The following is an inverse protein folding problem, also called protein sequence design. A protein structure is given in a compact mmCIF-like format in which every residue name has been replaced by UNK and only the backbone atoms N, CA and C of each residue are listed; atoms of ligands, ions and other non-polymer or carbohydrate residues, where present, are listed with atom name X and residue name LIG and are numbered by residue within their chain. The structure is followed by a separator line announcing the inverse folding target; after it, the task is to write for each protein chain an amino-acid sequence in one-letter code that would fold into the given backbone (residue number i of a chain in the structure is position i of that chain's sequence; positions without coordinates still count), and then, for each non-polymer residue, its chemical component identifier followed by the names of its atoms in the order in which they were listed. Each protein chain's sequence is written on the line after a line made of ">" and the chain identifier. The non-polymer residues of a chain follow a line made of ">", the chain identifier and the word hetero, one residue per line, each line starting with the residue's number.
data_IF_359071349731
#
_entry.id   IF_359071349731
#
_cell.length_a   1.000
_cell.length_b   1.000
_cell.length_c   1.000
_cell.angle_alpha   90.00
_cell.angle_beta   90.00
_cell.angle_gamma   90.00
#
_symmetry.space_group_name_H-M   'P 1'
#
loop_
_entity.id
_entity.type
_entity.pdbx_description
1 polymer ?
#
# COMPACT_ATOMS: atom_id res chain seq x y z
N UNK A 1 -8.19 -16.30 9.21
CA UNK A 1 -8.98 -15.30 8.87
C UNK A 1 -7.55 -13.92 9.00
N UNK A 2 -6.45 -13.96 10.19
CA UNK A 2 -5.45 -13.15 10.50
C UNK A 2 -4.42 -13.44 9.34
N UNK A 3 -4.46 -15.07 8.13
CA UNK A 3 -3.17 -15.09 7.50
C UNK A 3 -3.40 -13.88 6.00
N UNK A 4 -4.30 -13.63 5.88
CA UNK A 4 -4.20 -12.36 4.66
C UNK A 4 -3.19 -11.39 5.16
N UNK A 5 -2.90 -10.99 6.14
CA UNK A 5 -2.39 -9.98 6.87
C UNK A 5 -0.82 -10.24 6.72
N UNK A 6 -0.09 -11.10 6.56
CA UNK A 6 0.91 -12.14 6.85
C UNK A 6 1.19 -12.56 4.79
N UNK A 7 0.39 -12.41 3.86
CA UNK A 7 0.74 -12.44 2.87
C UNK A 7 0.89 -11.60 1.43
N UNK A 8 2.00 -11.84 0.90
CA UNK A 8 1.72 -10.74 -0.20
C UNK A 8 0.98 -11.03 -0.71
N UNK A 9 -0.10 -10.67 -1.55
CA UNK A 9 -1.02 -11.09 -2.81
C UNK A 9 -0.28 -10.97 -4.24
N UNK A 10 -0.68 -12.24 -4.83
CA UNK A 10 0.50 -12.06 -6.36
C UNK A 10 0.28 -10.79 -6.99
N UNK A 11 1.12 -10.11 -7.35
CA UNK A 11 1.12 -9.18 -8.83
C UNK A 11 0.07 -9.95 -10.08
N UNK A 12 -1.07 -9.03 -10.12
CA UNK A 12 -1.92 -9.41 -11.16
C UNK A 12 -1.17 -8.94 -12.50
N UNK A 13 -0.82 -10.00 -13.57
CA UNK A 13 -0.65 -10.48 -15.23
C UNK A 13 -1.23 -9.09 -15.80
N UNK A 14 -2.66 -8.95 -15.71
CA UNK A 14 -3.08 -7.77 -16.32
C UNK A 14 -3.92 -7.10 -15.28
N UNK A 15 -3.69 -5.50 -15.43
CA UNK A 15 -4.43 -4.03 -14.37
C UNK A 15 -5.35 -3.27 -15.38
N UNK A 16 -6.54 -2.88 -14.60
CA UNK A 16 -7.69 -2.20 -15.27
C UNK A 16 -6.69 -1.24 -15.58
N UNK A 17 -7.52 -0.66 -16.74
CA UNK A 17 -7.38 0.69 -17.43
C UNK A 17 -7.16 2.08 -17.06
N UNK A 18 -7.57 2.40 -15.66
CA UNK A 18 -7.16 3.32 -14.94
C UNK A 18 -6.22 3.04 -13.81
N UNK A 19 -6.05 2.31 -13.81
CA UNK A 19 -4.85 1.65 -12.67
C UNK A 19 -3.43 1.72 -13.92
N UNK A 20 -3.43 1.34 -15.08
CA UNK A 20 -2.37 1.39 -16.07
C UNK A 20 -2.11 2.69 -16.27
N UNK A 21 -2.93 3.66 -16.42
CA UNK A 21 -2.54 5.04 -16.69
C UNK A 21 -2.00 5.50 -16.08
N UNK A 22 -1.81 5.42 -14.63
CA UNK A 22 -1.14 5.79 -13.82
C UNK A 22 0.36 5.29 -13.35
N UNK A 23 0.60 3.64 -13.59
CA UNK A 23 1.47 2.81 -14.07
C UNK A 23 2.23 3.50 -15.53
N UNK A 24 1.71 4.05 -16.37
CA UNK A 24 2.57 4.74 -17.64
C UNK A 24 2.98 6.21 -16.92
N UNK A 25 2.31 7.16 -16.20
CA UNK A 25 2.93 8.12 -15.25
C UNK A 25 3.82 7.65 -14.33
N UNK A 26 3.95 6.68 -13.39
CA UNK A 26 5.24 6.58 -13.01
C UNK A 26 6.09 5.64 -13.33
N UNK A 27 5.83 4.86 -14.96
CA UNK A 27 7.29 4.85 -15.34
C UNK A 27 8.23 5.81 -15.99
N UNK A 28 8.13 6.96 -16.54
CA UNK A 28 8.31 8.42 -16.27
C UNK A 28 9.90 8.95 -14.98
N UNK A 29 9.53 8.17 -14.46
CA UNK A 29 9.81 8.52 -13.06
C UNK A 29 11.73 8.94 -12.92
N UNK A 30 12.23 9.66 -12.60
CA UNK A 30 13.80 9.15 -12.91
C UNK A 30 14.43 8.34 -11.91
N UNK A 31 14.04 8.03 -10.71
CA UNK A 31 14.76 6.98 -9.76
C UNK A 31 13.63 5.82 -9.33
N UNK A 32 14.32 5.20 -8.02
CA UNK A 32 12.97 4.43 -7.90
C UNK A 32 12.75 5.62 -6.31
N UNK A 33 13.25 6.09 -5.65
CA UNK A 33 12.65 7.16 -5.19
C UNK A 33 11.28 8.25 -5.44
N UNK A 34 11.77 8.82 -6.24
CA UNK A 34 10.70 9.62 -7.19
C UNK A 34 9.24 8.68 -7.58
N UNK A 35 9.62 7.46 -7.92
CA UNK A 35 8.46 6.59 -8.74
C UNK A 35 7.59 6.20 -7.27
N UNK A 36 8.35 6.09 -6.03
CA UNK A 36 7.72 5.89 -4.76
C UNK A 36 6.90 7.06 -4.45
N UNK A 37 7.75 8.05 -4.22
CA UNK A 37 6.79 9.20 -3.76
C UNK A 37 5.73 9.32 -4.92
N UNK A 38 5.97 9.38 -6.05
CA UNK A 38 4.24 9.50 -6.97
C UNK A 38 3.43 8.82 -6.80
N UNK A 39 3.68 7.43 -6.47
CA UNK A 39 2.80 5.78 -6.41
C UNK A 39 2.52 6.47 -4.97
N UNK A 40 2.97 6.34 -4.32
CA UNK A 40 2.48 7.13 -2.84
C UNK A 40 1.55 8.13 -3.03
N UNK A 41 1.70 9.04 -3.12
CA UNK A 41 0.89 10.55 -3.23
C UNK A 41 -0.60 10.07 -4.29
N UNK A 42 -0.07 8.95 -5.33
CA UNK A 42 -1.39 8.88 -6.19
C UNK A 42 -2.72 8.21 -5.39
N UNK A 43 -1.83 7.07 -4.37
CA UNK A 43 -2.50 6.22 -3.10
C UNK A 43 -3.38 7.15 -2.17
N UNK A 44 -2.45 7.69 -1.41
CA UNK A 44 -3.02 8.99 -0.59
C UNK A 44 -3.73 9.91 -1.07
N UNK A 45 -3.67 10.17 -1.86
CA UNK A 45 -4.75 11.50 -2.82
C UNK A 45 -6.08 10.51 -2.92
N UNK A 46 -5.75 9.78 -3.15
CA UNK A 46 -7.41 8.63 -4.19
C UNK A 46 -8.09 8.37 -3.04
N UNK A 47 -7.07 7.65 -1.89
CA UNK A 47 -7.95 6.74 -0.49
C UNK A 47 -6.98 7.34 0.75
N UNK A 48 -7.82 6.94 1.63
CA UNK A 48 -7.85 7.28 3.07
C UNK A 48 -8.06 5.87 3.67
N UNK A 49 -6.86 5.76 5.09
CA UNK A 49 -7.21 5.30 5.81
C UNK A 49 -8.55 5.21 6.78
N UNK A 50 -8.86 4.57 7.78
CA UNK A 50 -9.71 4.80 8.58
C UNK A 50 -9.46 3.96 10.44
N UNK A 51 -9.99 4.57 11.39
CA UNK A 51 -9.78 3.70 12.75
C UNK A 51 -10.38 2.86 13.18
N UNK A 52 -11.94 2.82 12.81
CA UNK A 52 -12.70 2.01 12.99
C UNK A 52 -13.63 1.21 11.75
N UNK A 53 -13.19 1.49 11.07
CA UNK A 53 -13.73 0.99 9.70
C UNK A 53 -12.97 -0.69 9.51
N UNK A 54 -11.75 -0.66 9.62
CA UNK A 54 -11.57 -2.52 9.50
C UNK A 54 -12.28 -3.16 10.39
N UNK A 55 -12.81 -2.77 11.54
CA UNK A 55 -13.86 -3.83 12.77
C UNK A 55 -15.17 -4.68 12.22
N UNK A 56 -15.47 -3.19 11.27
CA UNK A 56 -17.16 -3.35 10.91
C UNK A 56 -16.74 -4.19 9.05
N UNK A 57 -15.72 -4.06 8.56
CA UNK A 57 -15.74 -4.55 6.99
C UNK A 57 -14.57 -5.81 7.02
N UNK A 58 -14.88 -6.81 7.90
CA UNK A 58 -13.31 -7.84 7.77
C UNK A 58 -13.86 -8.67 6.55
N UNK A 59 -15.11 -8.98 6.10
CA UNK A 59 -15.30 -9.73 5.04
C UNK A 59 -14.35 -8.72 3.54
N UNK A 60 -14.18 -7.44 3.44
CA UNK A 60 -13.71 -6.64 2.36
C UNK A 60 -12.52 -6.95 2.28
N UNK A 61 -11.35 -7.42 3.25
CA UNK A 61 -9.78 -8.00 3.26
C UNK A 61 -9.60 -9.08 2.51
N UNK A 62 -10.65 -9.93 2.17
CA UNK A 62 -10.74 -10.80 1.32
C UNK A 62 -10.90 -10.57 -0.19
N UNK A 63 -11.14 -9.10 -0.28
CA UNK A 63 -11.13 -8.50 -1.83
C UNK A 63 -9.82 -8.61 -2.71
N UNK A 64 -9.43 -9.77 -3.24
CA UNK A 64 -8.32 -9.71 -4.51
C UNK A 64 -8.30 -8.71 -5.34
N UNK A 65 -9.55 -8.65 -6.26
CA UNK A 65 -9.44 -8.22 -7.65
C UNK A 65 -9.31 -6.73 -7.42
N UNK A 66 -7.70 -6.26 -8.40
CA UNK A 66 -7.10 -4.66 -8.52
C UNK A 66 -8.65 -3.71 -8.87
N UNK A 67 -9.58 -4.16 -10.03
CA UNK A 67 -10.53 -3.27 -10.51
C UNK A 67 -11.30 -2.97 -9.78
N UNK A 68 -11.52 -3.69 -8.72
CA UNK A 68 -12.87 -3.40 -7.77
C UNK A 68 -12.44 -2.25 -6.61
N UNK A 69 -11.21 -2.37 -5.87
CA UNK A 69 -10.20 -2.33 -5.43
C UNK A 69 -10.41 -0.27 -5.83
N UNK A 70 -9.42 -0.52 -6.73
CA UNK A 70 -9.69 0.84 -7.58
C UNK A 70 -10.46 1.81 -7.65
N UNK A 71 -11.48 1.00 -8.34
CA UNK A 71 -12.84 1.50 -8.03
C UNK A 71 -13.56 2.31 -6.96
N UNK A 72 -13.37 1.39 -5.45
CA UNK A 72 -13.59 1.91 -4.68
C UNK A 72 -13.69 3.90 -4.29
N UNK A 73 -14.88 4.22 -3.73
CA UNK A 73 -14.92 5.80 -3.70
C UNK A 73 -13.31 6.60 -2.92
N UNK A 74 -13.45 5.79 -1.65
CA UNK A 74 -12.31 6.56 -0.86
C UNK A 74 -11.97 5.94 -0.23
N UNK A 75 -11.98 5.01 0.78
CA UNK A 75 -11.80 4.21 1.77
C UNK A 75 -11.14 3.05 1.34
N UNK A 76 -10.15 2.17 2.07
CA UNK A 76 -9.05 0.96 2.25
C UNK A 76 -8.50 0.90 3.45
N UNK A 77 -8.28 -0.30 3.76
CA UNK A 77 -7.95 -0.60 4.69
C UNK A 77 -6.31 -0.82 4.03
N UNK A 78 -5.51 -1.42 5.43
CA UNK A 78 -3.92 -1.57 4.53
C UNK A 78 -3.52 -2.20 4.08
N UNK A 79 -4.62 -3.40 4.21
CA UNK A 79 -3.72 -4.39 3.32
C UNK A 79 -4.05 -3.90 2.00
N UNK A 80 -4.67 -3.63 1.62
CA UNK A 80 -5.68 -3.41 -0.05
C UNK A 80 -4.58 -1.79 -0.32
N UNK A 81 -4.39 -1.12 0.34
CA UNK A 81 -3.51 0.16 0.12
C UNK A 81 -2.46 0.00 -0.15
N UNK A 82 -1.90 -1.27 0.23
CA UNK A 82 0.04 -2.09 0.49
C UNK A 82 -0.21 -2.61 -1.00
N UNK A 83 -1.42 -3.18 -1.19
CA UNK A 83 -1.28 -4.54 -2.59
C UNK A 83 -1.42 -3.39 -3.66
N UNK A 84 -2.49 -2.06 -3.46
CA UNK A 84 -2.23 -1.00 -4.59
C UNK A 84 -1.00 -0.78 -4.76
N UNK A 85 -0.36 -0.20 -3.78
CA UNK A 85 0.96 0.17 -3.93
C UNK A 85 1.68 -0.42 -4.55
N UNK A 86 2.08 -2.42 -4.20
CA UNK A 86 2.91 -2.86 -4.53
C UNK A 86 2.70 -3.24 -6.28
N UNK A 87 1.35 -2.96 -6.77
CA UNK A 87 0.95 -3.02 -8.20
C UNK A 87 1.33 -1.83 -8.63
N UNK A 88 1.11 -0.68 -8.27
CA UNK A 88 1.78 0.14 -9.14
C UNK A 88 3.34 0.74 -9.07
N UNK A 89 4.18 0.12 -7.80
CA UNK A 89 5.63 0.30 -8.15
C UNK A 89 6.76 -0.94 -8.79
N UNK A 90 5.46 -2.33 -8.85
CA UNK A 90 6.22 -3.35 -9.92
C UNK A 90 6.04 -3.12 -10.96
N UNK A 91 4.37 -2.81 -11.07
CA UNK A 91 4.03 -2.54 -13.18
C UNK A 91 4.47 -1.40 -13.12
N UNK A 92 5.61 -0.58 -12.77
CA UNK A 92 6.00 0.67 -13.39
C UNK A 92 7.52 0.53 -13.79
N UNK A 93 8.04 -1.31 -13.34
CA UNK A 93 9.27 -1.81 -13.82
C UNK A 93 10.32 -0.98 -12.48
N UNK A 94 9.95 -0.04 -11.81
CA UNK A 94 11.53 0.03 -10.93
C UNK A 94 12.15 -0.93 -10.08
N UNK A 95 10.78 -1.53 -9.77
CA UNK A 95 10.49 -2.45 -8.33
C UNK A 95 10.75 -3.79 -8.86
N UNK A 96 11.18 -5.02 -8.12
CA UNK A 96 10.75 -5.99 -8.20
C UNK A 96 10.14 -6.45 -6.94
N UNK A 97 9.50 -7.99 -6.66
CA UNK A 97 9.54 -8.07 -5.37
C UNK A 97 10.46 -8.38 -4.26
N UNK A 98 11.37 -8.64 -4.18
CA UNK A 98 12.64 -8.74 -3.65
C UNK A 98 12.54 -7.26 -3.13
N UNK A 99 12.65 -6.09 -4.02
CA UNK A 99 12.70 -5.04 -3.38
C UNK A 99 11.74 -4.56 -2.34
N UNK A 100 10.49 -4.87 -2.29
CA UNK A 100 9.23 -4.88 -1.29
C UNK A 100 9.23 -6.08 -0.11
N UNK A 101 9.16 -5.89 1.39
CA UNK A 101 8.86 -6.31 2.36
C UNK A 101 7.65 -5.90 3.20
N UNK A 102 6.69 -7.15 3.26
CA UNK A 102 5.99 -6.98 4.13
C UNK A 102 5.73 -7.04 5.87
N UNK A 103 5.59 -6.20 6.28
CA UNK A 103 5.40 -5.95 7.70
C UNK A 103 4.46 -5.54 8.78
N UNK A 104 4.34 -6.12 9.55
CA UNK A 104 3.16 -6.26 10.52
C UNK A 104 3.77 -5.04 11.81
N UNK A 105 2.49 -4.64 12.93
CA UNK A 105 3.05 -4.55 13.92
C UNK A 105 1.69 -4.37 14.70
N UNK A 106 1.86 -4.18 15.71
CA UNK A 106 0.53 -3.82 17.10
C UNK A 106 0.48 -2.64 16.22
N UNK A 107 -0.88 -2.62 15.61
CA UNK A 107 -1.46 -0.50 15.67
C UNK A 107 -2.37 -0.74 16.38
N UNK A 108 -3.13 1.03 16.16
CA UNK A 108 -4.58 1.26 17.01
C UNK A 108 -5.15 0.25 18.13
N UNK A 109 -5.02 0.34 18.99
CA UNK A 109 -5.82 -0.19 19.81
C UNK A 109 -5.43 -2.13 19.86
N UNK A 110 -4.10 -2.57 19.40
CA UNK A 110 -3.45 -3.85 19.87
C UNK A 110 -3.86 -4.18 18.20
N UNK A 111 -4.42 -3.89 16.96
CA UNK A 111 -5.08 -4.22 16.19
C UNK A 111 -3.88 -4.65 15.14
N UNK A 112 -3.90 -5.87 14.29
CA UNK A 112 -2.86 -5.68 13.46
C UNK A 112 -2.88 -4.58 12.41
N UNK A 113 -1.57 -4.15 12.36
CA UNK A 113 -1.26 -2.92 11.11
C UNK A 113 -0.06 -3.63 9.96
N UNK A 114 -0.65 -3.71 8.63
CA UNK A 114 0.10 -4.00 7.94
C UNK A 114 1.26 -2.78 7.45
N UNK A 115 2.28 -2.66 7.12
CA UNK A 115 3.04 -1.55 6.45
C UNK A 115 3.87 -2.18 5.33
N UNK A 116 4.32 -1.67 4.75
CA UNK A 116 5.41 -1.97 3.63
C UNK A 116 7.11 -1.01 3.66
N UNK A 117 8.11 -2.00 4.01
CA UNK A 117 9.63 -1.71 3.86
C UNK A 117 9.90 -2.13 2.55
N UNK A 118 10.58 -1.04 1.62
CA UNK A 118 10.62 -0.88 0.25
C UNK A 118 11.82 -0.35 0.38
N UNK A 119 13.03 -0.74 -0.50
CA UNK A 119 14.49 -0.90 -0.86
C UNK A 119 14.37 0.01 -1.61
N UNK A 120 15.41 1.27 -1.57
CA UNK A 120 15.52 2.10 -2.00
C UNK A 120 17.45 2.02 -2.10
N UNK A 121 18.25 1.95 -3.45
CA UNK A 121 19.16 1.46 -3.19
C UNK A 121 19.67 0.55 -2.31
N UNK A 122 20.53 0.78 -1.45
CA UNK A 122 20.92 0.21 -0.56
C UNK A 122 20.48 -0.49 1.18
N UNK A 123 19.47 0.37 1.11
CA UNK A 123 18.59 0.67 1.80
C UNK A 123 16.74 0.13 2.29
N UNK A 124 16.76 -0.14 3.33
CA UNK A 124 15.09 -0.11 3.37
C UNK A 124 14.28 1.24 4.04
N UNK A 125 13.76 1.35 3.65
CA UNK A 125 12.77 2.23 4.13
C UNK A 125 11.28 2.19 4.13
N UNK A 126 10.63 2.67 5.77
CA UNK A 126 9.07 1.99 5.86
C UNK A 126 8.23 3.21 5.18
N UNK A 127 7.22 2.39 4.68
CA UNK A 127 6.16 2.92 3.68
C UNK A 127 4.48 2.47 4.08
N UNK A 128 3.76 3.43 4.98
CA UNK A 128 3.19 3.47 5.44
C UNK A 128 1.17 4.37 4.67
N UNK A 129 1.01 3.93 3.96
CA UNK A 129 -0.22 4.67 2.98
C UNK A 129 -1.50 4.51 3.89
N UNK A 130 -2.06 3.67 4.56
CA UNK A 130 -2.64 3.95 5.68
C UNK A 130 -2.24 5.26 6.73
N UNK A 131 -1.43 5.11 7.31
CA UNK A 131 -1.04 5.91 8.21
C UNK A 131 -0.52 7.12 7.64
N UNK A 132 -0.59 7.75 6.67
CA UNK A 132 -0.69 9.18 6.01
C UNK A 132 -1.39 10.13 6.29
N UNK A 133 -2.71 9.67 6.69
CA UNK A 133 -4.00 10.70 6.77
C UNK A 133 -3.64 10.82 8.71
N UNK A 134 -2.63 10.05 9.53
CA UNK A 134 -2.40 10.68 10.55
C UNK A 134 -0.97 11.26 10.70
N UNK A 135 -0.24 12.05 9.51
CA UNK A 135 1.32 12.51 9.49
C UNK A 135 1.93 11.46 9.44
N UNK A 136 2.08 10.34 8.89
CA UNK A 136 3.08 9.12 8.69
C UNK A 136 3.54 9.53 7.26
N UNK A 137 4.47 10.25 7.02
CA UNK A 137 5.52 10.44 5.97
C UNK A 137 6.18 9.38 5.45
N UNK A 138 6.66 9.06 4.46
CA UNK A 138 7.64 8.39 4.07
C UNK A 138 8.58 8.02 5.00
N UNK A 139 9.29 6.82 5.54
CA UNK A 139 10.21 6.58 6.21
C UNK A 139 9.68 6.56 7.56
N UNK A 140 8.27 6.71 7.72
CA UNK A 140 7.32 6.23 9.17
C UNK A 140 6.05 5.64 9.14
N UNK A 141 5.89 4.86 10.03
CA UNK A 141 4.87 4.00 9.97
C UNK A 141 3.72 3.90 11.46
N UNK A 142 3.01 3.55 10.94
CA UNK A 142 1.62 3.53 12.53
C UNK A 142 2.20 2.43 13.30
N UNK A 143 2.12 2.93 15.07
CA UNK A 143 2.65 1.79 16.04
C UNK A 143 1.12 1.57 16.92
N UNK A 144 1.37 1.09 17.95
CA UNK A 144 0.41 0.91 19.39
C UNK A 144 0.40 2.19 19.65
N UNK A 145 1.51 2.80 19.75
CA UNK A 145 1.26 4.46 20.49
C UNK A 145 1.52 5.66 19.87
N UNK A 146 1.56 5.15 18.69
CA UNK A 146 1.84 6.38 18.10
C UNK A 146 0.91 5.95 16.16
N UNK A 147 -0.35 5.64 16.26
CA UNK A 147 -1.52 6.04 15.38
C UNK A 147 -2.82 5.70 16.09
#
# INVERSE_FOLDING_TARGET
>A
MLIHLFKKEPIPKKVPYNLQIEINKLKKSKDKLGCLKKAHKTITSKFHGGKFLPYVNLFQLFEENPKRLWNKASYLDCVHLNYLLRILLIKSGFFTEEDIKLKITAGYLFFPHQYLKIKINKKFIDVDCWGYKYGKDIGKHCNTFNC
#
